data_IF_404985344499
#
_entry.id   IF_404985344499
#
_cell.length_a   1.000
_cell.length_b   1.000
_cell.length_c   1.000
_cell.angle_alpha   90.00
_cell.angle_beta   90.00
_cell.angle_gamma   90.00
#
_symmetry.space_group_name_H-M   'P 1'
#
loop_
_entity.id
_entity.type
_entity.pdbx_description
1 polymer ?
#
# COMPACT_ATOMS: atom_id res chain seq x y z
N UNK A 1 2.57 12.85 -13.25
CA UNK A 1 1.83 12.25 -12.08
C UNK A 1 2.64 13.15 -10.57
N UNK A 2 1.68 13.94 -9.44
CA UNK A 2 1.70 14.56 -8.46
C UNK A 2 1.06 13.74 -7.43
N UNK A 3 2.34 13.75 -6.56
CA UNK A 3 1.59 12.71 -5.08
C UNK A 3 1.99 13.09 -4.11
N UNK A 4 1.70 12.84 -2.66
CA UNK A 4 2.05 13.11 -1.60
C UNK A 4 1.62 11.89 -0.63
N UNK A 5 2.22 12.04 0.62
CA UNK A 5 1.47 10.72 1.52
C UNK A 5 1.75 11.01 3.11
N UNK A 6 0.52 10.29 3.64
CA UNK A 6 0.43 10.45 5.02
C UNK A 6 1.03 9.37 5.75
N UNK A 7 1.42 9.17 6.89
CA UNK A 7 1.50 8.03 8.06
C UNK A 7 1.61 8.02 9.15
N UNK A 8 0.61 7.77 9.84
CA UNK A 8 0.15 7.49 11.27
C UNK A 8 0.58 6.09 11.95
N UNK A 9 1.74 6.43 13.02
CA UNK A 9 2.34 5.28 13.29
C UNK A 9 1.85 4.56 14.91
N UNK A 10 1.59 3.50 14.56
CA UNK A 10 0.84 2.57 16.00
C UNK A 10 2.71 2.06 16.51
N UNK A 11 3.24 1.09 15.44
CA UNK A 11 4.38 0.05 15.64
C UNK A 11 5.65 0.80 14.81
N UNK A 12 5.31 1.76 13.81
CA UNK A 12 6.45 2.03 13.23
C UNK A 12 6.64 1.28 12.13
N UNK A 13 6.15 0.04 11.65
CA UNK A 13 6.71 -0.91 11.15
C UNK A 13 6.31 -0.91 9.15
N UNK A 14 5.51 0.35 8.91
CA UNK A 14 5.03 0.76 7.54
C UNK A 14 6.57 1.42 7.24
N UNK A 15 6.65 1.39 5.37
CA UNK A 15 7.82 2.16 4.53
C UNK A 15 6.63 2.88 3.48
N UNK A 16 7.29 3.73 2.98
CA UNK A 16 6.80 3.72 1.49
C UNK A 16 7.74 4.98 0.60
N UNK A 17 7.46 4.78 -0.19
CA UNK A 17 8.49 5.80 -1.30
C UNK A 17 7.97 6.60 -2.65
N UNK A 18 8.28 7.39 -3.06
CA UNK A 18 8.12 7.86 -4.50
C UNK A 18 8.96 8.97 -5.14
N UNK A 19 8.87 8.62 -6.50
CA UNK A 19 9.63 9.39 -7.23
C UNK A 19 9.23 10.11 -8.53
N UNK A 20 9.01 11.42 -8.41
CA UNK A 20 7.98 12.02 -9.34
C UNK A 20 8.44 12.01 -10.88
N UNK A 21 9.69 12.03 -11.12
CA UNK A 21 10.94 12.10 -12.42
C UNK A 21 10.27 11.00 -13.21
N UNK A 22 10.13 9.27 -12.19
CA UNK A 22 9.74 8.39 -12.84
C UNK A 22 8.55 7.73 -12.37
N UNK A 23 7.83 8.48 -12.14
CA UNK A 23 6.16 8.76 -11.64
C UNK A 23 6.30 7.21 -11.19
N UNK A 24 6.58 7.05 -10.37
CA UNK A 24 6.46 5.66 -9.32
C UNK A 24 6.11 5.93 -7.63
N UNK A 25 5.30 5.25 -7.36
CA UNK A 25 5.17 5.35 -5.45
C UNK A 25 4.84 3.67 -5.11
N UNK A 26 5.30 3.89 -3.81
CA UNK A 26 5.00 2.63 -3.37
C UNK A 26 4.88 2.33 -1.73
N UNK A 27 4.22 1.63 -1.22
CA UNK A 27 4.30 1.15 -0.06
C UNK A 27 4.57 -0.39 0.71
N UNK A 28 4.99 -0.35 1.75
CA UNK A 28 5.42 -1.70 2.55
C UNK A 28 4.96 -1.65 3.48
N UNK A 29 4.36 -2.85 4.55
CA UNK A 29 4.30 -3.05 5.58
C UNK A 29 4.78 -4.33 6.30
N UNK A 30 5.52 -4.10 7.31
CA UNK A 30 6.42 -5.16 7.73
C UNK A 30 5.64 -6.14 8.86
N UNK A 31 5.95 -7.28 8.69
CA UNK A 31 5.12 -8.51 9.50
C UNK A 31 5.16 -8.18 10.55
N UNK A 32 4.70 -7.80 11.36
CA UNK A 32 4.71 -7.14 13.02
C UNK A 32 5.18 -8.69 14.18
N UNK A 33 4.55 -9.45 13.23
CA UNK A 33 4.89 -11.10 14.15
C UNK A 33 6.51 -11.44 14.41
N UNK A 34 7.23 -10.60 13.51
CA UNK A 34 8.85 -10.71 13.97
C UNK A 34 9.49 -9.83 14.98
N UNK A 35 8.15 -9.12 15.62
CA UNK A 35 8.62 -8.30 16.73
C UNK A 35 8.38 -9.17 18.18
N UNK A 36 7.23 -10.15 18.15
CA UNK A 36 7.13 -11.27 19.24
C UNK A 36 8.91 -11.75 19.32
N UNK A 37 9.34 -11.88 18.49
CA UNK A 37 10.86 -12.76 18.08
C UNK A 37 11.90 -11.48 18.36
N UNK A 38 11.88 -10.58 18.83
CA UNK A 38 13.00 -9.66 19.25
C UNK A 38 13.58 -9.09 17.92
N UNK A 39 12.73 -9.22 16.61
CA UNK A 39 13.22 -8.60 15.41
C UNK A 39 12.24 -7.61 15.18
N UNK A 40 13.57 -6.74 14.44
CA UNK A 40 12.53 -5.50 14.01
C UNK A 40 12.18 -5.56 12.57
N UNK A 41 10.50 -5.74 12.88
CA UNK A 41 9.71 -5.61 11.72
C UNK A 41 9.96 -4.73 10.55
N UNK A 42 10.12 -3.79 10.86
CA UNK A 42 9.77 -2.24 10.25
C UNK A 42 11.04 -2.91 8.96
N UNK A 43 12.46 -3.58 9.20
CA UNK A 43 13.80 -3.70 8.35
C UNK A 43 13.00 -3.95 7.37
N UNK A 44 12.43 -4.97 7.01
CA UNK A 44 12.57 -5.73 5.43
C UNK A 44 11.55 -4.50 4.79
N UNK A 45 10.51 -3.95 5.12
CA UNK A 45 9.69 -3.10 4.52
C UNK A 45 10.68 -1.86 4.24
N UNK A 46 11.40 -0.93 5.14
CA UNK A 46 12.11 0.01 5.10
C UNK A 46 13.37 -0.77 4.13
N UNK A 47 14.14 -1.67 3.69
CA UNK A 47 14.88 -2.44 3.26
C UNK A 47 14.02 -2.15 1.60
N UNK A 48 13.30 -2.88 1.36
CA UNK A 48 12.43 -2.76 -0.04
C UNK A 48 12.43 -1.34 -0.49
N UNK A 49 11.55 -0.21 0.27
CA UNK A 49 11.03 1.27 -0.37
C UNK A 49 12.64 2.05 -0.32
N UNK A 50 13.35 1.69 0.35
CA UNK A 50 14.59 2.43 0.33
C UNK A 50 15.72 2.11 -1.25
N UNK A 51 15.58 0.74 -1.31
CA UNK A 51 16.19 0.16 -2.18
C UNK A 51 15.49 0.37 -3.91
N UNK A 52 14.48 0.60 -3.86
CA UNK A 52 12.90 0.65 -4.75
C UNK A 52 13.48 2.68 -5.08
N UNK A 53 13.51 2.59 -4.54
CA UNK A 53 13.66 4.43 -4.19
C UNK A 53 15.02 5.24 -4.91
N UNK A 54 16.19 4.14 -4.29
CA UNK A 54 17.40 4.58 -5.05
C UNK A 54 17.34 3.72 -6.59
N UNK A 55 17.11 2.91 -6.68
CA UNK A 55 17.23 2.20 -7.92
C UNK A 55 15.87 2.95 -9.08
N UNK A 56 14.91 3.83 -8.77
CA UNK A 56 14.32 4.50 -9.19
C UNK A 56 15.32 5.82 -9.92
N UNK A 57 15.56 6.85 -8.25
CA UNK A 57 16.31 7.91 -8.67
C UNK A 57 17.68 7.52 -9.39
N UNK A 58 18.16 6.60 -9.62
CA UNK A 58 19.35 6.02 -10.43
C UNK A 58 19.19 6.18 -11.67
N UNK A 59 17.41 6.09 -12.35
CA UNK A 59 16.82 5.56 -13.55
C UNK A 59 17.74 6.77 -14.28
N UNK A 60 17.90 6.45 -15.69
CA UNK A 60 18.45 7.61 -16.55
C UNK A 60 16.67 8.35 -16.84
N UNK A 61 17.33 9.92 -16.91
CA UNK A 61 16.01 10.73 -17.27
C UNK A 61 14.76 10.26 -18.57
N UNK A 62 14.04 10.37 -18.01
CA UNK A 62 12.60 9.69 -19.22
C UNK A 62 12.67 8.21 -18.94
N UNK A 63 14.11 7.21 -18.64
CA UNK A 63 12.98 5.58 -17.93
C UNK A 63 11.68 5.06 -17.51
N UNK A 64 10.98 4.63 -18.42
CA UNK A 64 9.90 3.90 -17.78
C UNK A 64 10.65 3.29 -16.36
N UNK A 65 9.77 2.79 -15.27
CA UNK A 65 9.82 2.07 -14.36
C UNK A 65 9.03 1.30 -14.18
N UNK A 66 9.37 -0.33 -14.53
CA UNK A 66 8.80 -1.14 -14.43
C UNK A 66 8.44 -1.78 -12.73
N UNK A 67 6.72 -2.00 -12.61
CA UNK A 67 6.99 -2.23 -11.05
C UNK A 67 7.50 -3.32 -10.77
N UNK A 68 7.18 -4.66 -11.10
CA UNK A 68 7.64 -6.15 -10.89
C UNK A 68 9.51 -6.18 -10.83
N UNK A 69 9.99 -5.18 -11.94
CA UNK A 69 11.43 -5.55 -11.91
C UNK A 69 11.80 -4.60 -10.98
N UNK A 70 10.93 -3.58 -10.40
CA UNK A 70 11.70 -2.61 -9.53
C UNK A 70 11.38 -3.34 -7.96
N UNK A 71 10.45 -4.08 -7.62
CA UNK A 71 10.76 -4.80 -6.54
C UNK A 71 11.40 -5.91 -6.56
N UNK A 72 11.57 -6.45 -7.79
CA UNK A 72 12.70 -7.29 -7.80
C UNK A 72 13.92 -7.43 -7.52
N UNK A 73 14.40 -6.28 -7.88
CA UNK A 73 15.56 -5.37 -7.35
C UNK A 73 16.04 -5.18 -6.11
N UNK A 74 14.72 -4.16 -5.40
CA UNK A 74 14.42 -4.32 -4.40
C UNK A 74 14.72 -4.85 -3.70
N UNK A 75 14.12 -6.50 -3.68
CA UNK A 75 13.63 -7.45 -2.98
C UNK A 75 14.90 -8.22 -3.07
N UNK A 76 15.98 -8.53 -3.71
CA UNK A 76 16.79 -8.92 -4.17
C UNK A 76 18.73 -8.33 -3.58
N UNK A 77 18.17 -6.85 -3.49
CA UNK A 77 19.32 -5.91 -2.24
C UNK A 77 18.90 -6.16 -1.02
N UNK A 78 17.65 -5.99 -0.62
CA UNK A 78 17.00 -6.47 0.90
C UNK A 78 17.36 -7.56 1.27
N UNK A 79 16.82 -9.03 1.18
CA UNK A 79 17.44 -10.55 1.25
C UNK A 79 18.81 -10.19 1.33
N UNK A 80 19.60 -9.76 0.43
CA UNK A 80 20.75 -10.02 0.69
C UNK A 80 21.87 -9.44 1.49
N UNK A 81 20.77 -8.58 2.17
CA UNK A 81 21.24 -8.02 3.22
C UNK A 81 20.96 -9.04 4.73
N UNK A 82 19.86 -10.00 4.53
CA UNK A 82 20.17 -11.08 5.58
C UNK A 82 19.30 -10.93 6.68
N UNK A 83 18.26 -9.23 6.24
CA UNK A 83 17.63 -9.12 7.01
C UNK A 83 16.51 -10.17 7.68
N UNK A 84 16.18 -10.80 8.99
CA UNK A 84 15.49 -11.92 9.20
C UNK A 84 14.05 -11.43 9.60
N UNK A 85 13.35 -10.34 8.57
CA UNK A 85 12.26 -9.90 8.41
C UNK A 85 11.58 -10.24 6.94
N UNK A 86 10.13 -10.37 7.39
CA UNK A 86 9.15 -10.19 6.25
C UNK A 86 8.49 -9.07 5.86
N UNK A 87 7.84 -8.78 4.57
CA UNK A 87 7.36 -7.37 4.44
C UNK A 87 5.92 -7.65 3.69
N UNK A 88 4.86 -6.87 3.30
CA UNK A 88 3.89 -6.96 2.25
C UNK A 88 4.29 -5.91 1.20
N UNK A 89 4.16 -5.54 -0.05
CA UNK A 89 4.69 -4.30 -0.88
C UNK A 89 3.70 -4.49 -2.12
N UNK A 90 3.15 -2.99 -2.05
CA UNK A 90 2.49 -2.61 -3.69
C UNK A 90 3.46 -1.31 -4.13
N UNK A 91 4.12 -1.56 -5.27
CA UNK A 91 4.51 -0.54 -6.18
C UNK A 91 3.65 -0.30 -7.41
N UNK A 92 3.13 1.16 -7.52
CA UNK A 92 2.43 1.69 -8.63
C UNK A 92 3.52 2.51 -9.75
N UNK A 93 3.41 2.49 -10.83
CA UNK A 93 3.83 3.40 -11.42
C UNK A 93 2.88 3.45 -12.83
N UNK A 94 3.18 4.90 -13.35
CA UNK A 94 2.43 5.93 -14.37
C UNK A 94 3.42 5.70 -15.39
N UNK A 95 3.40 4.63 -16.95
CA UNK A 95 4.11 4.51 -17.90
C UNK A 95 3.32 5.44 -18.95
N UNK A 96 3.38 6.29 -19.55
CA UNK A 96 2.92 7.13 -20.15
C UNK A 96 1.25 7.28 -19.64
N UNK A 97 0.66 6.84 -20.24
CA UNK A 97 -1.35 6.79 -20.20
C UNK A 97 -1.33 5.25 -19.60
N UNK A 98 -0.07 4.38 -19.16
CA UNK A 98 -0.20 2.96 -18.38
C UNK A 98 -0.18 3.46 -17.14
N UNK A 99 -1.10 2.90 -16.19
CA UNK A 99 -0.95 2.70 -14.64
C UNK A 99 -0.77 1.08 -14.52
N UNK A 100 0.85 1.11 -14.18
CA UNK A 100 1.07 -0.77 -13.61
C UNK A 100 1.27 -0.47 -12.59
N UNK A 101 1.24 -1.72 -11.91
CA UNK A 101 1.63 -2.20 -10.78
C UNK A 101 1.97 -3.63 -10.46
N UNK A 102 2.57 -3.64 -9.25
CA UNK A 102 3.20 -5.16 -8.80
C UNK A 102 2.72 -5.27 -7.30
N UNK A 103 2.13 -6.51 -6.90
CA UNK A 103 1.60 -5.86 -5.55
C UNK A 103 1.58 -7.83 -4.48
N UNK A 104 2.27 -8.07 -4.13
CA UNK A 104 2.36 -8.63 -2.88
C UNK A 104 1.97 -8.42 -1.09
N UNK A 105 0.96 -8.94 -0.61
CA UNK A 105 0.21 -9.12 0.41
C UNK A 105 -1.26 -8.48 0.49
N UNK A 106 -1.29 -7.86 1.71
CA UNK A 106 -2.62 -7.29 1.98
C UNK A 106 -3.08 -5.67 2.40
N UNK A 107 -1.57 -4.92 1.83
CA UNK A 107 -1.31 -4.08 1.30
C UNK A 107 -1.75 -3.50 0.10
N UNK A 108 -1.90 -2.40 -0.68
CA UNK A 108 -2.94 -2.69 -2.14
C UNK A 108 -3.05 -0.79 -2.30
N UNK A 109 -3.72 -1.15 -3.44
CA UNK A 109 -4.15 0.60 -3.63
C UNK A 109 -5.53 0.32 -4.76
N UNK A 110 -5.97 1.50 -4.70
CA UNK A 110 -7.62 1.95 -5.07
C UNK A 110 -7.28 2.95 -6.57
N UNK A 111 -8.16 2.96 -7.51
CA UNK A 111 -8.05 3.95 -8.61
C UNK A 111 -9.71 3.77 -9.03
N UNK A 112 -9.61 6.20 -8.52
CA UNK A 112 -10.77 6.27 -8.72
C UNK A 112 -10.87 7.36 -10.04
N UNK A 113 -11.99 7.30 -10.21
CA UNK A 113 -12.31 7.68 -12.10
C UNK A 113 -13.34 8.98 -11.77
N UNK A 114 -13.13 9.96 -11.91
CA UNK A 114 -14.32 10.86 -11.70
C UNK A 114 -15.50 10.73 -10.38
N UNK A 115 -14.51 10.58 -9.64
CA UNK A 115 -14.51 9.93 -7.89
C UNK A 115 -15.06 8.96 -7.63
N UNK A 116 -15.14 7.82 -8.59
CA UNK A 116 -16.09 6.49 -8.23
C UNK A 116 -14.62 5.31 -8.65
N UNK A 117 -14.97 4.36 -8.26
CA UNK A 117 -13.95 3.28 -7.45
C UNK A 117 -13.85 2.23 -9.02
N UNK A 118 -12.75 3.16 -9.74
CA UNK A 118 -12.38 2.13 -10.98
C UNK A 118 -12.06 0.30 -10.73
N UNK A 119 -10.80 0.80 -10.13
CA UNK A 119 -9.83 -0.61 -9.85
C UNK A 119 -9.29 -0.38 -8.37
N UNK A 120 -9.59 -1.95 -8.14
CA UNK A 120 -9.11 -2.42 -6.12
C UNK A 120 -8.11 -3.29 -6.37
N UNK A 121 -7.05 -3.64 -6.07
CA UNK A 121 -6.07 -4.64 -6.07
C UNK A 121 -6.41 -5.94 -4.94
N UNK A 122 -6.38 -7.07 -5.48
CA UNK A 122 -6.86 -8.11 -4.36
C UNK A 122 -5.83 -8.18 -3.33
N UNK A 123 -6.94 -8.73 -2.04
CA UNK A 123 -6.08 -8.54 -0.67
C UNK A 123 -5.41 -9.93 -1.03
N UNK A 124 -4.37 -10.33 -0.30
CA UNK A 124 -3.90 -11.90 -0.79
C UNK A 124 -3.06 -11.80 0.73
N UNK A 125 -4.07 -13.09 1.29
CA UNK A 125 -3.66 -13.81 2.77
C UNK A 125 -3.81 -15.38 2.76
N UNK A 126 -2.92 -15.69 3.53
CA UNK A 126 -3.08 -17.72 3.53
C UNK A 126 -3.82 -17.85 4.40
N UNK A 127 -4.64 -17.18 5.21
CA UNK A 127 -5.64 -17.25 6.28
C UNK A 127 -5.75 -15.65 6.36
N UNK A 128 -7.11 -15.68 7.48
CA UNK A 128 -7.50 -14.18 7.51
C UNK A 128 -6.19 -13.63 8.56
N UNK A 129 -6.18 -12.45 8.25
CA UNK A 129 -4.75 -11.67 9.11
C UNK A 129 -3.55 -12.15 8.77
N UNK A 130 -3.20 -12.99 8.01
CA UNK A 130 -1.70 -13.28 7.75
C UNK A 130 -1.32 -13.30 6.06
N UNK A 131 -0.98 -12.42 5.65
CA UNK A 131 -0.56 -12.42 4.52
C UNK A 131 0.50 -13.00 3.60
N UNK A 132 0.32 -12.93 2.22
CA UNK A 132 1.59 -13.28 1.61
C UNK A 132 2.03 -11.91 1.95
N UNK A 133 3.82 -12.57 2.21
CA UNK A 133 4.91 -11.68 2.48
C UNK A 133 6.09 -11.95 1.42
N UNK A 134 6.68 -11.13 1.87
CA UNK A 134 8.34 -11.27 0.85
C UNK A 134 9.00 -11.58 2.40
N UNK A 135 10.33 -12.53 2.48
CA UNK A 135 11.00 -12.40 3.14
C UNK A 135 12.48 -13.10 2.25
N UNK A 136 13.42 -12.51 3.36
CA UNK A 136 14.60 -12.73 3.09
C UNK A 136 15.07 -14.90 3.03
N UNK A 137 14.15 -15.30 3.59
CA UNK A 137 14.65 -17.13 4.07
C UNK A 137 13.66 -17.70 3.24
N UNK A 138 14.05 -19.11 3.18
CA UNK A 138 13.41 -19.70 1.76
C UNK A 138 12.01 -20.28 2.58
N UNK A 139 11.01 -20.73 1.30
CA UNK A 139 9.68 -21.26 2.04
C UNK A 139 8.71 -20.42 1.99
N UNK A 140 8.37 -19.08 1.36
CA UNK A 140 7.42 -17.72 1.42
C UNK A 140 7.11 -17.52 0.18
N UNK A 141 6.35 -16.67 -0.22
CA UNK A 141 6.28 -16.35 -1.79
C UNK A 141 6.96 -15.51 -2.09
N UNK A 142 7.52 -15.40 -3.88
CA UNK A 142 8.85 -14.88 -4.00
C UNK A 142 8.05 -13.77 -5.11
N UNK A 143 8.98 -12.67 -5.21
CA UNK A 143 8.56 -11.91 -6.24
C UNK A 143 8.07 -12.00 -7.32
N UNK A 144 8.29 -13.31 -7.81
CA UNK A 144 7.68 -14.28 -8.92
C UNK A 144 6.14 -14.39 -8.97
N UNK A 145 5.99 -14.66 -7.41
CA UNK A 145 4.09 -14.39 -7.16
C UNK A 145 3.39 -13.60 -7.21
N UNK A 146 4.16 -12.03 -7.75
CA UNK A 146 3.50 -10.60 -7.62
C UNK A 146 2.18 -10.86 -8.62
N UNK A 147 1.49 -9.95 -8.16
CA UNK A 147 -0.40 -9.89 -9.25
C UNK A 147 0.39 -8.18 -9.83
N UNK A 148 0.99 -8.66 -11.16
CA UNK A 148 1.19 -7.46 -11.54
C UNK A 148 0.04 -7.52 -12.97
N UNK A 149 0.04 -6.22 -13.35
CA UNK A 149 -1.38 -5.83 -13.74
C UNK A 149 -1.19 -4.35 -14.64
N UNK A 150 -2.13 -3.97 -15.65
CA UNK A 150 -1.94 -2.85 -15.83
C UNK A 150 -3.41 -2.19 -16.79
N UNK A 151 -3.25 -0.92 -16.13
CA UNK A 151 -4.82 -0.35 -16.64
C UNK A 151 -4.51 1.10 -17.42
N UNK A 152 -5.40 1.43 -18.31
CA UNK A 152 -5.27 3.12 -18.87
C UNK A 152 -5.70 4.12 -17.96
N UNK A 153 -4.74 4.77 -17.59
CA UNK A 153 -4.74 5.71 -16.95
C UNK A 153 -5.05 7.18 -17.79
N UNK A 154 -6.12 8.32 -17.16
CA UNK A 154 -6.25 9.59 -17.47
C UNK A 154 -6.04 10.43 -16.64
N UNK A 155 -5.71 11.38 -17.06
CA UNK A 155 -6.06 12.78 -16.39
C UNK A 155 -7.32 13.38 -15.47
N UNK A 156 -7.07 13.41 -13.67
CA UNK A 156 -8.08 13.60 -13.15
C UNK A 156 -7.93 12.16 -12.29
N UNK A 157 -7.63 11.07 -12.90
CA UNK A 157 -8.02 10.13 -11.93
C UNK A 157 -6.68 10.23 -10.74
N UNK A 158 -7.63 9.04 -9.71
CA UNK A 158 -7.05 9.38 -8.60
C UNK A 158 -6.70 7.79 -7.56
N UNK A 159 -5.08 7.98 -7.60
CA UNK A 159 -4.48 6.42 -7.04
C UNK A 159 -4.36 6.91 -5.99
N UNK A 160 -5.50 5.63 -4.63
CA UNK A 160 -4.58 5.89 -3.62
C UNK A 160 -3.68 4.41 -2.91
N UNK A 161 -2.79 4.03 -3.02
CA UNK A 161 -1.72 3.33 -2.66
C UNK A 161 -1.91 3.37 -0.66
N UNK A 162 -1.97 2.25 -0.64
CA UNK A 162 -2.13 2.05 1.61
C UNK A 162 -1.32 0.68 1.74
N UNK A 163 -1.16 0.92 3.48
CA UNK A 163 -1.11 -0.59 3.93
C UNK A 163 -2.34 -1.00 4.89
N UNK A 164 -2.30 -2.33 5.27
CA UNK A 164 -3.74 -2.44 5.58
C UNK A 164 -4.21 -2.26 6.64
N UNK A 165 -3.67 -1.32 7.30
CA UNK A 165 -4.09 0.08 8.50
C UNK A 165 -4.73 1.11 7.82
N UNK A 166 -4.78 0.99 6.58
CA UNK A 166 -6.13 1.86 5.79
C UNK A 166 -7.24 1.01 5.34
N UNK A 167 -7.09 0.07 4.74
CA UNK A 167 -8.15 -1.04 3.92
C UNK A 167 -9.18 -1.89 4.98
N UNK A 168 -8.12 -2.09 6.09
CA UNK A 168 -8.34 -2.87 7.11
C UNK A 168 -9.73 -2.42 7.96
N UNK A 169 -9.34 -0.83 7.90
CA UNK A 169 -10.73 0.06 8.96
C UNK A 169 -11.46 1.18 7.85
N UNK A 170 -11.32 0.99 6.51
CA UNK A 170 -12.12 2.26 5.74
C UNK A 170 -12.64 0.92 4.52
N UNK A 171 -13.97 1.20 4.19
CA UNK A 171 -14.84 0.50 3.26
C UNK A 171 -14.69 1.49 1.97
N UNK A 172 -14.32 0.27 0.85
CA UNK A 172 -14.32 1.25 -0.91
C UNK A 172 -15.43 1.89 -1.15
N UNK A 173 -16.30 2.15 -0.15
CA UNK A 173 -17.78 3.19 -0.36
C UNK A 173 -17.14 3.90 0.31
N UNK A 174 -16.77 4.27 1.58
CA UNK A 174 -16.06 5.25 1.93
C UNK A 174 -14.55 6.30 1.68
N UNK A 175 -13.99 5.28 1.30
CA UNK A 175 -13.12 5.36 0.58
C UNK A 175 -13.55 6.35 -0.85
N UNK A 176 -14.32 6.06 -1.57
CA UNK A 176 -14.79 6.61 -2.67
C UNK A 176 -15.32 7.79 -2.23
N UNK A 177 -16.46 7.99 -1.17
CA UNK A 177 -17.05 9.18 -0.90
C UNK A 177 -16.24 10.18 -0.60
N UNK A 178 -14.90 9.88 0.40
CA UNK A 178 -13.55 10.76 0.58
C UNK A 178 -13.28 11.28 -0.51
N UNK A 179 -13.19 10.45 -1.74
CA UNK A 179 -12.13 10.96 -2.69
C UNK A 179 -13.46 11.91 -3.36
N UNK A 180 -14.26 11.33 -3.77
CA UNK A 180 -15.57 12.20 -4.03
C UNK A 180 -15.19 13.71 -3.69
N UNK A 181 -15.85 14.09 -2.32
CA UNK A 181 -15.82 15.18 -1.47
C UNK A 181 -14.21 16.47 -2.09
N UNK A 182 -13.21 15.22 -2.15
CA UNK A 182 -11.50 15.45 -2.23
C UNK A 182 -11.70 16.39 -3.85
N UNK A 183 -12.37 15.51 -4.65
CA UNK A 183 -12.25 16.07 -6.16
C UNK A 183 -12.78 17.37 -6.16
N UNK A 184 -14.22 17.36 -5.23
CA UNK A 184 -15.18 18.49 -5.69
C UNK A 184 -14.69 19.51 -4.48
N UNK A 185 -13.80 19.65 -3.66
CA UNK A 185 -13.00 20.89 -3.38
C UNK A 185 -12.18 20.77 -3.72
N UNK A 186 -11.72 20.25 -4.62
CA UNK A 186 -10.07 20.44 -5.35
C UNK A 186 -8.98 19.78 -4.27
N UNK A 187 -9.06 19.15 -3.72
CA UNK A 187 -7.75 18.86 -2.49
C UNK A 187 -6.87 18.57 -3.48
N UNK A 188 -5.55 19.35 -2.36
CA UNK A 188 -4.10 18.18 -2.92
C UNK A 188 -4.22 17.31 -2.30
N UNK A 189 -3.26 16.49 -3.63
CA UNK A 189 -2.36 14.80 -2.78
C UNK A 189 -2.60 14.68 -1.55
N UNK A 190 -1.82 15.58 -0.61
CA UNK A 190 -1.53 15.96 0.73
C UNK A 190 -3.09 16.22 1.47
N UNK A 191 -3.85 16.95 1.32
CA UNK A 191 -4.97 16.86 2.20
C UNK A 191 -5.68 15.59 2.09
N UNK A 192 -6.05 14.77 0.27
CA UNK A 192 -6.55 13.94 0.68
C UNK A 192 -5.35 12.50 1.40
N UNK A 193 -4.32 12.72 1.46
CA UNK A 193 -3.93 11.42 2.03
C UNK A 193 -4.16 11.58 3.41
N UNK A 194 -4.05 12.66 4.08
CA UNK A 194 -4.58 13.35 5.59
C UNK A 194 -5.64 12.65 5.82
N UNK A 195 -6.64 13.26 4.87
CA UNK A 195 -8.15 12.79 5.36
C UNK A 195 -8.62 11.47 5.46
N UNK A 196 -8.25 10.66 4.12
CA UNK A 196 -8.21 8.92 4.11
C UNK A 196 -7.28 8.49 5.02
N UNK A 197 -5.86 9.13 5.83
CA UNK A 197 -5.85 8.46 6.87
C UNK A 197 -6.04 8.59 7.92
N UNK A 198 -6.70 9.57 8.63
CA UNK A 198 -7.54 10.18 9.77
C UNK A 198 -8.82 9.46 9.53
N UNK A 199 -9.39 9.00 8.50
CA UNK A 199 -10.48 7.96 8.45
C UNK A 199 -10.12 6.76 8.94
N UNK A 200 -9.08 6.34 8.53
CA UNK A 200 -9.09 5.34 9.04
C UNK A 200 -8.45 5.00 10.25
N UNK A 201 -7.43 5.94 10.94
CA UNK A 201 -7.30 6.39 12.17
C UNK A 201 -8.27 6.42 13.51
N UNK A 202 -9.05 7.08 12.82
CA UNK A 202 -11.05 6.86 13.84
C UNK A 202 -11.57 5.31 13.83
N UNK A 203 -11.36 5.17 12.65
CA UNK A 203 -12.41 3.74 12.67
C UNK A 203 -11.32 2.42 12.96
N UNK A 204 -9.91 2.60 13.09
CA UNK A 204 -8.97 1.84 14.22
C UNK A 204 -9.52 1.27 15.35
N UNK A 205 -9.75 2.70 15.51
CA UNK A 205 -9.72 2.51 17.14
C UNK A 205 -11.42 3.07 17.42
N UNK A 206 -12.41 2.50 16.96
CA UNK A 206 -13.54 2.11 17.10
C UNK A 206 -14.02 0.55 17.26
N UNK A 207 -14.63 0.83 18.80
CA UNK A 207 -14.96 -0.20 19.25
C UNK A 207 -16.88 -1.02 18.63
N UNK A 208 -17.22 -0.15 18.13
CA UNK A 208 -18.85 -0.10 18.06
C UNK A 208 -18.95 -0.09 16.66
N UNK A 209 -17.90 0.18 15.77
CA UNK A 209 -18.47 -0.17 14.27
C UNK A 209 -17.93 -0.82 13.40
N UNK A 210 -18.79 -1.20 11.98
CA UNK A 210 -18.02 -2.58 11.10
C UNK A 210 -16.90 -1.59 10.43
N UNK A 211 -15.99 -2.26 10.84
CA UNK A 211 -14.93 -2.01 9.66
C UNK A 211 -14.71 -3.48 8.53
N UNK A 212 -13.98 -3.17 7.46
CA UNK A 212 -13.70 -4.77 7.10
C UNK A 212 -12.90 -5.76 7.50
N UNK A 213 -11.92 -5.22 8.59
CA UNK A 213 -11.46 -6.50 8.82
C UNK A 213 -12.40 -6.76 10.15
N UNK A 214 -13.48 -6.27 10.62
CA UNK A 214 -14.51 -6.86 11.62
C UNK A 214 -15.04 -7.61 10.98
N UNK A 215 -15.56 -7.16 9.45
CA UNK A 215 -16.75 -7.83 8.81
C UNK A 215 -16.35 -9.25 8.58
N UNK A 216 -14.65 -9.24 7.86
CA UNK A 216 -13.92 -10.26 7.40
C UNK A 216 -13.56 -11.52 8.64
N UNK A 217 -13.36 -10.81 10.01
CA UNK A 217 -13.18 -12.05 11.07
C UNK A 217 -13.89 -12.69 11.62
N UNK A 218 -15.62 -11.45 11.11
CA UNK A 218 -16.79 -12.40 12.09
C UNK A 218 -16.96 -13.45 10.73
N UNK A 219 -16.76 -13.68 9.53
CA UNK A 219 -16.83 -14.14 8.21
C UNK A 219 -15.72 -15.65 8.68
N UNK A 220 -15.08 -15.32 8.75
CA UNK A 220 -13.59 -16.15 9.00
C UNK A 220 -13.86 -17.34 9.90
N UNK A 221 -13.92 -16.44 11.37
CA UNK A 221 -13.87 -16.81 12.74
C UNK A 221 -14.74 -16.96 13.63
N UNK A 222 -16.07 -16.53 12.87
CA UNK A 222 -17.08 -16.48 13.78
C UNK A 222 -17.17 -15.65 15.71
N UNK A 223 -16.51 -14.64 14.91
CA UNK A 223 -16.20 -13.47 16.37
C UNK A 223 -17.66 -12.73 16.10
N UNK A 224 -18.51 -12.27 17.37
CA UNK A 224 -19.58 -11.43 17.21
C UNK A 224 -18.63 -10.03 17.30
N UNK A 225 -17.17 -9.86 17.30
CA UNK A 225 -17.01 -8.01 17.65
C UNK A 225 -17.26 -7.49 16.43
N UNK A 226 -17.39 -6.23 16.37
CA UNK A 226 -17.63 -4.65 15.28
C UNK A 226 -16.50 -3.97 15.87
N UNK A 227 -15.27 -3.76 15.45
CA UNK A 227 -14.18 -2.77 15.94
C UNK A 227 -13.30 -2.25 14.72
N UNK A 228 -12.72 -1.81 15.20
CA UNK A 228 -11.27 -1.62 14.21
C UNK A 228 -9.79 -2.69 14.73
N UNK A 229 -9.33 -2.24 13.71
CA UNK A 229 -7.93 -2.56 13.98
C UNK A 229 -7.01 -1.98 13.98
N UNK A 230 -6.53 -1.61 15.18
CA UNK A 230 -5.32 -0.88 15.50
C UNK A 230 -4.11 -1.18 14.90
N UNK A 231 -3.47 -0.46 13.79
CA UNK A 231 -2.51 -0.66 13.01
C UNK A 231 -1.42 0.48 12.49
N UNK A 232 -0.24 0.28 12.12
CA UNK A 232 0.34 1.39 11.44
C UNK A 232 -0.64 2.08 9.79
N UNK A 233 -0.90 3.38 9.82
CA UNK A 233 -1.74 3.23 8.54
C UNK A 233 -0.68 4.35 7.95
N UNK A 234 -0.27 3.70 6.47
CA UNK A 234 0.68 4.69 5.28
C UNK A 234 -0.62 4.76 4.09
N UNK A 235 -1.05 5.98 3.80
CA UNK A 235 -1.70 6.60 2.41
C UNK A 235 -0.52 7.29 2.19
N UNK A 236 -0.22 6.86 0.60
CA UNK A 236 -0.06 7.27 -0.40
C UNK A 236 -1.04 7.84 -1.43
N UNK A 237 -1.35 9.41 -1.74
CA UNK A 237 -2.32 9.23 -2.90
C UNK A 237 -1.79 10.16 -4.40
N UNK A 238 -1.85 9.42 -5.12
CA UNK A 238 -1.52 10.30 -6.51
C UNK A 238 -2.29 10.81 -7.45
N UNK A 239 -2.37 11.80 -7.54
CA UNK A 239 -2.81 12.57 -8.90
C UNK A 239 -2.62 12.44 -10.33
N UNK A 240 -3.38 11.76 -11.54
CA UNK A 240 -2.68 11.72 -12.87
C UNK A 240 -2.77 13.58 -13.39
N UNK A 241 -2.43 13.68 -13.99
CA UNK A 241 -2.59 15.17 -14.27
C UNK A 241 -2.07 15.24 -16.11
N UNK A 242 -1.67 14.35 -16.51
CA UNK A 242 -1.44 14.23 -18.18
C UNK A 242 -1.56 13.07 -18.31
#
# INVERSE_FOLDING_TARGET
>A
MEFASCSLKHHDEDAHFGHAETCVVGVADGVGCYRDRGVDASSFAQGLMRSAHEEAVNAAPGTHVCPHTLLERAYQKTAASGTPAASTATIVSLVGRSLRWAHVGDSGFAVFRDGRLLLRSRKQQRRFNCPVSLKAEGGGAGVADAEVGEAPARAGDVVVVGTDGLFDNVFDDELERIVQMGVALGFSPLNMAEVVAASAHEAARCTYRDTPYSVEKRKQKGAASTCGKPDDITVVVALIVS
#
